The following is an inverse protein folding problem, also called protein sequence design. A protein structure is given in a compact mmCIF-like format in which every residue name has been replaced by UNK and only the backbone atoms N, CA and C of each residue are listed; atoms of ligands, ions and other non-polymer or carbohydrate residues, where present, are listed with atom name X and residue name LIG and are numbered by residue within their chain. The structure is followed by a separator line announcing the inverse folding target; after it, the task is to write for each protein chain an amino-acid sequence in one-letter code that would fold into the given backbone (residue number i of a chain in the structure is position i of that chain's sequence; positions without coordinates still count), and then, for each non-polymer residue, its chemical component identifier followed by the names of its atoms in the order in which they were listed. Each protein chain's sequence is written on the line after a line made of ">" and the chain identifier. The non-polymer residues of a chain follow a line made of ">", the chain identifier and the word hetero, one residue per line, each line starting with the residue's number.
data_IF_342752346317
#
_entry.id   IF_342752346317
#
_cell.length_a   1.000
_cell.length_b   1.000
_cell.length_c   1.000
_cell.angle_alpha   90.00
_cell.angle_beta   90.00
_cell.angle_gamma   90.00
#
_symmetry.space_group_name_H-M   'P 1'
#
loop_
_entity.id
_entity.type
_entity.pdbx_description
1 polymer ?
#
# COMPACT_ATOMS: atom_id res chain seq x y z
N UNK A 1 -2.93 33.30 -15.88
CA UNK A 1 -3.13 31.50 -16.38
C UNK A 1 -1.60 31.10 -16.12
N UNK A 2 -0.38 31.52 -16.56
CA UNK A 2 1.28 31.32 -16.68
C UNK A 2 1.33 30.82 -14.96
N UNK A 3 1.14 30.97 -13.75
CA UNK A 3 1.37 30.79 -12.25
C UNK A 3 1.02 29.85 -11.60
N UNK A 4 -0.27 29.43 -12.32
CA UNK A 4 -0.94 28.05 -11.76
C UNK A 4 -0.50 26.85 -12.43
N UNK A 5 -0.56 26.99 -13.73
CA UNK A 5 -0.12 25.95 -14.86
C UNK A 5 1.64 25.55 -14.39
N UNK A 6 2.57 26.60 -13.94
CA UNK A 6 3.92 26.40 -13.07
C UNK A 6 3.60 25.35 -12.07
N UNK A 7 2.78 25.85 -11.20
CA UNK A 7 2.77 25.38 -9.76
C UNK A 7 2.42 23.70 -10.11
N UNK A 8 1.77 23.39 -10.78
CA UNK A 8 0.96 22.06 -11.61
C UNK A 8 1.89 21.11 -11.89
N UNK A 9 3.33 21.64 -12.57
CA UNK A 9 4.51 21.43 -13.69
C UNK A 9 5.17 20.86 -12.56
N UNK A 10 5.69 21.75 -11.26
CA UNK A 10 6.13 21.59 -10.16
C UNK A 10 5.99 20.25 -9.26
N UNK A 11 4.72 20.49 -8.49
CA UNK A 11 4.07 19.12 -8.04
C UNK A 11 3.92 18.06 -9.20
N UNK A 12 3.98 18.04 -10.09
CA UNK A 12 4.16 17.07 -11.04
C UNK A 12 5.33 15.81 -11.41
N UNK A 13 6.51 17.20 -11.41
CA UNK A 13 8.35 16.89 -11.14
C UNK A 13 8.56 16.28 -10.04
N UNK A 14 7.55 16.94 -8.81
CA UNK A 14 8.57 16.64 -7.39
C UNK A 14 7.82 14.73 -7.23
N UNK A 15 6.92 14.51 -7.66
CA UNK A 15 6.05 13.01 -7.97
C UNK A 15 6.80 12.16 -8.59
N UNK A 16 8.03 12.30 -9.30
CA UNK A 16 8.39 11.47 -10.00
C UNK A 16 9.53 11.30 -9.14
N UNK A 17 10.15 11.92 -8.75
CA UNK A 17 11.67 11.60 -7.75
C UNK A 17 12.10 10.89 -6.73
N UNK A 18 10.13 10.80 -6.17
CA UNK A 18 10.16 9.95 -4.64
C UNK A 18 10.96 8.41 -5.37
N UNK A 19 12.18 8.01 -4.54
CA UNK A 19 13.35 7.28 -4.66
C UNK A 19 11.95 6.11 -4.72
N UNK A 20 12.16 4.98 -5.83
CA UNK A 20 11.03 3.62 -5.59
C UNK A 20 12.28 2.42 -6.03
N UNK A 21 12.17 1.54 -5.14
CA UNK A 21 12.63 0.61 -5.45
C UNK A 21 12.59 0.29 -7.16
N UNK A 22 13.69 -0.82 -7.49
CA UNK A 22 13.66 -0.92 -9.10
C UNK A 22 12.70 -2.51 -9.41
N UNK A 23 11.39 -2.30 -8.57
CA UNK A 23 10.79 -3.76 -8.75
C UNK A 23 9.77 -3.02 -9.55
N UNK A 24 9.70 -4.20 -10.65
CA UNK A 24 8.63 -3.85 -11.48
C UNK A 24 7.70 -2.89 -12.15
N UNK A 25 7.90 -1.65 -12.41
CA UNK A 25 7.72 -0.16 -12.97
C UNK A 25 5.86 -0.60 -12.72
N UNK A 26 5.25 -0.65 -12.26
CA UNK A 26 3.49 -0.47 -12.64
C UNK A 26 2.86 0.88 -12.87
N UNK A 27 2.81 0.66 -14.18
CA UNK A 27 2.21 2.06 -14.30
C UNK A 27 0.63 1.84 -14.34
N UNK A 28 -0.40 1.09 -14.35
CA UNK A 28 -1.21 1.17 -13.95
C UNK A 28 -1.73 -0.36 -13.85
N UNK A 29 -2.51 -0.92 -12.56
CA UNK A 29 -2.24 -1.76 -11.98
C UNK A 29 -3.07 -1.79 -10.26
N UNK A 30 -2.73 -3.26 -10.05
CA UNK A 30 -3.16 -3.45 -8.52
C UNK A 30 -1.64 -3.99 -8.07
N UNK A 31 -1.14 -3.96 -6.96
CA UNK A 31 0.25 -4.26 -6.48
C UNK A 31 -0.19 -4.92 -4.29
N UNK A 32 -0.01 -6.07 -4.44
CA UNK A 32 -0.24 -5.98 -2.82
C UNK A 32 1.02 -5.66 -1.68
N UNK A 33 0.92 -5.17 -0.68
CA UNK A 33 1.51 -4.44 0.19
C UNK A 33 1.54 -5.05 1.62
N UNK A 34 2.41 -6.00 2.03
CA UNK A 34 2.34 -6.73 3.10
C UNK A 34 2.88 -5.73 4.03
N UNK A 35 2.44 -5.63 5.12
CA UNK A 35 3.19 -5.05 6.16
C UNK A 35 3.87 -5.63 7.59
N UNK A 36 4.96 -5.84 8.10
CA UNK A 36 4.73 -6.94 9.56
C UNK A 36 4.19 -6.01 10.69
N UNK A 37 3.54 -6.95 11.44
CA UNK A 37 2.58 -6.43 12.45
C UNK A 37 3.06 -6.58 13.60
N UNK A 38 3.61 -8.22 13.74
CA UNK A 38 3.99 -8.26 14.95
C UNK A 38 5.64 -9.07 14.46
N UNK A 39 6.34 -9.28 15.59
CA UNK A 39 7.25 -10.74 15.42
C UNK A 39 6.97 -11.47 16.31
N UNK A 40 6.63 -12.80 15.68
CA UNK A 40 6.69 -14.23 16.99
C UNK A 40 8.46 -14.86 17.17
N UNK A 41 8.37 -15.53 18.46
CA UNK A 41 9.24 -15.94 18.72
C UNK A 41 10.08 -17.32 17.98
N UNK A 42 10.90 -17.33 17.85
CA UNK A 42 11.43 -18.22 16.78
C UNK A 42 11.96 -19.77 17.15
N UNK A 43 10.49 -20.14 17.65
CA UNK A 43 10.11 -21.59 18.11
C UNK A 43 9.14 -22.63 16.73
N UNK A 44 9.41 -24.10 16.62
CA UNK A 44 9.03 -24.74 16.16
C UNK A 44 7.06 -24.83 15.73
N UNK A 45 6.97 -23.92 16.27
CA UNK A 45 5.19 -23.54 16.76
C UNK A 45 4.86 -22.76 15.77
N UNK A 46 5.69 -21.64 15.50
CA UNK A 46 5.81 -20.79 14.23
C UNK A 46 6.56 -21.11 13.01
N UNK A 47 6.54 -22.52 13.27
CA UNK A 47 7.99 -22.46 11.73
C UNK A 47 6.80 -23.37 10.62
N UNK A 48 6.85 -22.49 9.52
CA UNK A 48 6.14 -22.78 8.24
C UNK A 48 6.73 -24.59 7.91
N UNK A 49 5.82 -25.47 8.00
CA UNK A 49 6.58 -26.82 7.74
C UNK A 49 6.74 -26.85 6.01
N UNK A 50 6.27 -25.82 5.07
CA UNK A 50 6.54 -25.75 3.62
C UNK A 50 7.83 -25.35 2.97
N UNK A 51 7.87 -23.91 4.19
CA UNK A 51 8.88 -23.17 3.76
C UNK A 51 10.46 -23.13 4.56
N UNK A 52 10.23 -24.14 5.74
CA UNK A 52 11.43 -24.15 6.46
C UNK A 52 11.52 -22.95 7.03
N UNK A 53 10.66 -22.20 7.34
CA UNK A 53 11.06 -21.02 7.75
C UNK A 53 10.31 -20.35 9.01
N UNK A 54 10.71 -19.53 9.85
CA UNK A 54 9.89 -18.61 10.83
C UNK A 54 8.61 -17.99 10.29
N UNK A 55 7.25 -17.99 10.86
CA UNK A 55 6.36 -17.04 10.78
C UNK A 55 6.29 -15.95 11.74
N UNK A 56 6.21 -14.72 10.71
CA UNK A 56 5.16 -13.10 11.70
C UNK A 56 3.82 -13.10 11.08
N UNK A 57 3.58 -12.42 12.34
CA UNK A 57 1.89 -11.48 11.67
C UNK A 57 2.44 -10.03 10.81
N UNK A 58 1.73 -10.56 9.66
CA UNK A 58 1.36 -9.05 8.92
C UNK A 58 0.34 -9.10 8.57
N UNK A 59 -0.14 -7.99 8.03
CA UNK A 59 -1.23 -7.34 7.00
C UNK A 59 -1.22 -7.00 5.74
N UNK A 60 -2.07 -7.62 4.92
CA UNK A 60 -2.11 -7.52 3.74
C UNK A 60 -2.58 -6.34 3.01
N UNK A 61 -1.93 -5.42 2.06
CA UNK A 61 -3.33 -4.09 1.89
C UNK A 61 -3.43 -4.24 0.16
N UNK A 62 -4.05 -3.98 -0.42
CA UNK A 62 -4.11 -4.19 -1.74
C UNK A 62 -3.75 -2.28 -2.41
N UNK A 63 -2.61 -2.28 -3.12
CA UNK A 63 -3.14 -0.76 -3.44
C UNK A 63 -3.56 -0.89 -5.07
N UNK A 64 -4.10 0.34 -5.50
CA UNK A 64 -3.96 0.69 -6.94
C UNK A 64 -3.21 1.80 -7.59
N UNK A 65 -2.44 1.50 -8.55
CA UNK A 65 -1.77 2.54 -9.18
C UNK A 65 -2.29 2.66 -10.54
N UNK A 66 -1.92 3.90 -10.79
CA UNK A 66 -2.27 4.34 -11.97
C UNK A 66 -1.27 5.57 -12.58
N UNK A 67 -0.54 5.36 -13.70
CA UNK A 67 0.52 6.11 -14.06
C UNK A 67 1.68 6.49 -13.21
N UNK A 68 1.65 5.27 -12.78
CA UNK A 68 3.00 4.85 -11.90
C UNK A 68 2.64 5.36 -10.23
N UNK A 69 1.44 5.79 -9.80
CA UNK A 69 1.22 6.11 -8.75
C UNK A 69 0.17 5.71 -8.04
N UNK A 70 0.57 5.77 -6.21
CA UNK A 70 -0.86 5.20 -5.47
C UNK A 70 -1.64 5.72 -5.36
N UNK A 71 -2.65 5.28 -6.11
CA UNK A 71 -4.54 6.48 -5.76
C UNK A 71 -4.94 5.77 -4.28
N UNK A 72 -5.08 4.70 -4.24
CA UNK A 72 -5.61 4.19 -2.85
C UNK A 72 -5.05 2.88 -2.77
N UNK A 73 -5.38 2.57 -1.31
CA UNK A 73 -5.02 1.31 -0.56
C UNK A 73 -5.96 0.58 -0.32
N UNK A 74 -6.64 -0.51 -0.30
CA UNK A 74 -7.47 -0.99 0.51
C UNK A 74 -7.29 -2.51 1.64
N UNK A 75 -7.34 -2.41 3.02
CA UNK A 75 -6.79 -3.52 3.73
C UNK A 75 -7.96 -4.60 3.34
N UNK A 76 -6.87 -5.70 3.21
CA UNK A 76 -7.43 -7.15 2.82
C UNK A 76 -7.68 -7.90 4.20
N UNK A 77 -6.66 -8.14 5.07
CA UNK A 77 -6.43 -8.93 6.54
C UNK A 77 -5.26 -8.94 7.05
N UNK A 78 -5.75 -10.05 7.55
CA UNK A 78 -4.02 -10.41 8.64
C UNK A 78 -4.00 -11.15 7.30
N UNK A 79 -2.37 -12.23 7.96
CA UNK A 79 -1.68 -13.21 7.20
C UNK A 79 -0.47 -13.37 7.60
N UNK A 80 -0.21 -14.96 7.45
CA UNK A 80 1.23 -14.75 8.08
C UNK A 80 2.53 -14.87 6.84
N UNK A 81 3.05 -13.69 7.28
CA UNK A 81 4.98 -13.56 6.99
C UNK A 81 5.72 -14.63 7.08
N UNK A 82 6.17 -14.72 5.78
CA UNK A 82 7.39 -16.31 6.00
C UNK A 82 9.10 -15.39 5.91
N UNK A 83 9.49 -15.41 7.02
CA UNK A 83 10.60 -14.75 7.58
C UNK A 83 11.57 -15.57 5.85
N UNK A 84 12.41 -14.45 5.37
CA UNK A 84 12.85 -14.64 4.90
C UNK A 84 12.50 -14.71 3.19
N UNK A 85 11.67 -14.59 2.99
CA UNK A 85 10.77 -14.52 1.46
C UNK A 85 9.60 -13.40 1.60
N UNK A 86 10.16 -11.95 1.40
CA UNK A 86 9.43 -11.17 1.03
C UNK A 86 7.88 -11.24 0.48
N UNK A 87 8.02 -11.78 -0.63
CA UNK A 87 6.83 -11.86 -1.02
C UNK A 87 5.40 -13.07 -1.00
N UNK A 88 6.27 -14.32 -0.02
CA UNK A 88 5.31 -15.32 0.30
C UNK A 88 4.82 -15.21 1.97
N UNK A 89 3.19 -15.15 1.51
CA UNK A 89 2.07 -14.80 2.82
C UNK A 89 1.46 -16.32 2.94
N UNK A 90 1.23 -16.31 4.27
CA UNK A 90 -0.18 -17.52 4.18
C UNK A 90 -1.58 -16.62 4.50
N UNK A 91 -2.82 -16.61 4.13
CA UNK A 91 -3.89 -15.92 4.31
C UNK A 91 -4.35 -16.63 5.86
N UNK A 92 -4.90 -15.47 6.95
CA UNK A 92 -5.45 -16.41 8.20
C UNK A 92 -6.97 -15.82 7.72
N UNK A 93 -7.58 -16.91 8.34
CA UNK A 93 -9.18 -16.99 8.60
C UNK A 93 -9.85 -17.82 9.08
N UNK A 94 -10.83 -17.18 9.30
CA UNK A 94 -11.84 -17.88 10.72
C UNK A 94 -11.03 -17.95 12.31
N UNK A 95 -10.95 -18.94 12.64
CA UNK A 95 -10.60 -19.42 13.95
C UNK A 95 -8.82 -19.21 13.96
N UNK A 96 -8.69 -19.61 12.87
CA UNK A 96 -7.00 -19.47 12.98
C UNK A 96 -6.37 -18.35 12.92
N UNK A 97 -6.94 -16.95 12.30
CA UNK A 97 -7.08 -15.60 12.51
C UNK A 97 -6.88 -15.34 13.92
N UNK A 98 -7.81 -15.58 14.90
CA UNK A 98 -8.03 -15.16 15.85
C UNK A 98 -7.43 -15.85 16.76
N UNK A 99 -6.86 -16.58 16.73
CA UNK A 99 -5.91 -17.46 17.69
C UNK A 99 -4.64 -16.70 17.26
N UNK A 100 -4.08 -16.52 15.73
CA UNK A 100 -2.33 -16.06 16.13
C UNK A 100 -3.05 -14.49 16.07
N UNK A 101 -3.90 -13.52 16.27
CA UNK A 101 -4.09 -12.14 16.99
C UNK A 101 -4.17 -12.73 18.21
N UNK A 102 -5.01 -12.77 19.11
CA UNK A 102 -4.66 -13.56 20.57
C UNK A 102 -3.22 -13.60 20.92
N UNK A 103 -2.98 -14.93 20.54
CA UNK A 103 -1.26 -14.62 20.70
C UNK A 103 -0.10 -13.81 20.68
N UNK A 104 -0.49 -12.99 19.46
CA UNK A 104 0.16 -11.21 19.08
C UNK A 104 -0.36 -10.43 19.95
N UNK A 105 -1.44 -10.18 21.51
CA UNK A 105 -1.78 -9.48 22.00
C UNK A 105 -2.77 -8.60 21.33
N UNK A 106 -3.46 -9.12 20.16
CA UNK A 106 -4.53 -8.51 19.22
C UNK A 106 -3.80 -7.06 18.88
N UNK A 107 -3.00 -7.01 18.07
CA UNK A 107 -2.09 -5.50 17.49
C UNK A 107 -3.04 -4.69 16.46
N UNK A 108 -2.88 -3.82 16.64
CA UNK A 108 -4.00 -2.63 16.05
C UNK A 108 -3.57 -3.08 14.17
N UNK A 109 -4.14 -2.81 13.62
CA UNK A 109 -4.19 -2.72 12.28
C UNK A 109 -2.82 -2.41 11.74
N UNK A 110 -2.16 -2.33 11.20
CA UNK A 110 -0.99 -1.44 10.80
C UNK A 110 -1.44 0.06 10.05
N UNK A 111 -1.22 0.89 9.67
CA UNK A 111 -1.05 2.23 9.14
C UNK A 111 -0.18 2.02 8.06
N UNK A 112 -0.54 2.18 6.57
CA UNK A 112 0.40 2.36 5.49
C UNK A 112 0.94 4.00 5.71
N UNK A 113 1.99 4.55 4.97
CA UNK A 113 2.57 5.73 4.51
C UNK A 113 1.39 6.41 4.05
N UNK A 114 1.28 7.97 4.58
CA UNK A 114 0.24 8.84 3.44
C UNK A 114 0.56 8.92 2.26
N UNK A 115 1.63 8.35 1.92
CA UNK A 115 2.26 8.35 0.42
C UNK A 115 1.54 7.31 -0.56
N UNK A 116 1.50 6.56 0.20
CA UNK A 116 0.84 4.97 -0.03
C UNK A 116 -0.95 5.24 -0.45
N UNK A 117 -1.07 6.06 0.42
CA UNK A 117 -2.70 6.08 0.76
C UNK A 117 -3.34 7.39 -0.29
N UNK A 118 -2.07 8.36 -0.46
CA UNK A 118 -2.98 9.61 -0.52
C UNK A 118 -2.38 10.96 -1.73
N UNK A 119 -1.24 10.20 -1.80
CA UNK A 119 -0.27 10.79 -3.10
C UNK A 119 -1.08 11.22 -4.67
N UNK A 120 -1.52 9.56 -4.74
CA UNK A 120 -2.37 9.78 -6.35
C UNK A 120 -3.52 10.69 -6.05
N UNK A 121 -4.27 10.90 -5.02
CA UNK A 121 -5.81 12.03 -4.89
C UNK A 121 -5.07 13.25 -4.56
N UNK A 122 -3.62 13.48 -4.36
CA UNK A 122 -3.17 15.01 -4.25
C UNK A 122 -2.61 15.26 -5.64
N UNK A 123 -2.44 14.76 -6.34
CA UNK A 123 -2.12 15.10 -7.75
C UNK A 123 -3.57 15.06 -8.87
N UNK A 124 -4.26 13.99 -8.84
CA UNK A 124 -5.36 13.45 -9.56
C UNK A 124 -6.58 14.32 -9.13
N UNK A 125 -6.56 15.03 -7.94
CA UNK A 125 -7.92 15.64 -7.19
C UNK A 125 -7.74 16.99 -8.05
N UNK A 126 -6.74 17.70 -7.91
CA UNK A 126 -6.57 19.44 -8.44
C UNK A 126 -6.92 18.91 -10.25
N UNK A 127 -6.17 17.76 -11.07
CA UNK A 127 -6.32 17.62 -12.18
C UNK A 127 -7.91 17.68 -12.70
N UNK A 128 -8.80 16.97 -11.63
CA UNK A 128 -10.10 16.55 -11.90
C UNK A 128 -10.93 17.68 -11.62
N UNK A 129 -10.78 18.66 -10.69
CA UNK A 129 -11.38 19.91 -10.23
C UNK A 129 -10.78 20.77 -11.59
N UNK A 130 -9.66 20.65 -12.26
CA UNK A 130 -9.50 22.00 -13.25
C UNK A 130 -10.10 21.61 -14.53
N UNK A 131 -10.49 20.36 -14.56
CA UNK A 131 -11.24 19.95 -15.85
C UNK A 131 -12.44 19.97 -15.85
N UNK A 132 -13.08 19.98 -14.44
CA UNK A 132 -14.57 20.13 -13.91
C UNK A 132 -14.61 21.89 -14.17
N UNK A 133 -13.74 22.69 -13.79
CA UNK A 133 -13.70 24.03 -14.05
C UNK A 133 -13.89 24.27 -15.34
N UNK A 134 -12.87 23.98 -15.56
CA UNK A 134 -12.76 24.35 -17.89
C UNK A 134 -14.08 23.92 -17.89
N UNK A 135 -15.22 22.50 -17.79
CA UNK A 135 -16.36 22.44 -18.15
C UNK A 135 -17.39 23.63 -18.09
N UNK A 136 -17.58 23.83 -16.62
CA UNK A 136 -18.56 24.43 -16.24
C UNK A 136 -18.28 26.33 -15.24
N UNK A 137 -16.74 26.51 -15.94
CA UNK A 137 -16.70 27.31 -16.54
C UNK A 137 -17.34 28.50 -17.43
N UNK A 138 -17.86 29.21 -17.44
CA UNK A 138 -18.93 30.50 -18.33
C UNK A 138 -17.84 30.40 -19.50
N UNK A 139 -17.56 30.29 -20.62
CA UNK A 139 -16.62 30.86 -21.63
C UNK A 139 -17.48 32.67 -21.54
N UNK A 140 -16.67 33.24 -21.25
CA UNK A 140 -16.30 34.56 -21.03
C UNK A 140 -16.19 34.81 -22.55
#
# INVERSE_FOLDING_TARGET
>A
MGRLTVCLLLVLSMAWIAPRPAEAFILNGWEEILIKAHEFPDTDEYRSKRHDSHMDLGYLFKQQIFLGMPIWASPQGWVLLIKNKPDAFIRLEGDDKDLFLEQAGNPPVPKLSFTSQYLGWVVFGPLLLLGAYRKFAPQA
#
